data_IF_181092999656
#
_entry.id   IF_181092999656
#
_cell.length_a   1.000
_cell.length_b   1.000
_cell.length_c   1.000
_cell.angle_alpha   90.00
_cell.angle_beta   90.00
_cell.angle_gamma   90.00
#
_symmetry.space_group_name_H-M   'P 1'
#
loop_
_entity.id
_entity.type
_entity.pdbx_description
1 polymer ?
#
# COMPACT_ATOMS: atom_id res chain seq x y z
N UNK A 1 -0.35 31.61 -15.14
CA UNK A 1 -1.83 30.51 -14.49
C UNK A 1 -1.36 29.48 -13.96
N UNK A 2 -0.69 29.05 -14.35
CA UNK A 2 -0.31 27.28 -13.80
C UNK A 2 0.22 27.72 -12.21
N UNK A 3 1.28 28.58 -12.18
CA UNK A 3 2.22 28.56 -10.80
C UNK A 3 1.35 29.14 -9.69
N UNK A 4 0.09 30.21 -10.66
CA UNK A 4 -0.86 30.58 -9.38
C UNK A 4 -1.69 28.99 -8.97
N UNK A 5 -1.98 28.61 -9.86
CA UNK A 5 -2.90 27.50 -9.20
C UNK A 5 -2.32 26.59 -8.60
N UNK A 6 -1.50 25.77 -8.78
CA UNK A 6 -0.14 25.25 -8.03
C UNK A 6 -0.29 25.90 -6.71
N UNK A 7 0.26 27.45 -6.58
CA UNK A 7 0.32 27.82 -5.06
C UNK A 7 -1.04 28.01 -4.12
N UNK A 8 -1.91 27.90 -4.59
CA UNK A 8 -3.26 28.06 -4.46
C UNK A 8 -3.64 26.40 -4.11
N UNK A 9 -3.13 25.13 -4.68
CA UNK A 9 -3.61 23.93 -4.21
C UNK A 9 -2.51 23.66 -2.88
N UNK A 10 -1.15 24.20 -3.01
CA UNK A 10 -0.45 24.20 -1.86
C UNK A 10 -0.89 24.51 -0.87
N UNK A 11 -1.74 25.80 -1.01
CA UNK A 11 -1.96 26.38 0.87
C UNK A 11 -3.68 25.77 0.73
N UNK A 12 -4.17 25.50 -0.13
CA UNK A 12 -5.92 24.90 0.24
C UNK A 12 -5.97 23.93 0.95
N UNK A 13 -7.34 23.90 1.65
CA UNK A 13 -7.61 22.55 2.40
C UNK A 13 -7.34 21.30 1.62
N UNK A 14 -6.99 20.43 1.88
CA UNK A 14 -6.78 19.19 1.51
C UNK A 14 -7.73 18.57 0.40
N UNK A 15 -8.87 18.89 1.35
CA UNK A 15 -10.50 18.68 0.26
C UNK A 15 -10.12 19.00 -0.75
N UNK A 16 -9.60 20.24 -1.40
CA UNK A 16 -9.53 20.91 -2.63
C UNK A 16 -8.43 20.08 -3.53
N UNK A 17 -7.49 19.12 -3.11
CA UNK A 17 -6.51 18.53 -3.72
C UNK A 17 -7.25 17.40 -4.73
N UNK A 18 -6.43 17.86 -6.46
CA UNK A 18 -7.38 16.90 -6.91
C UNK A 18 -6.75 15.39 -6.72
N UNK A 19 -5.72 15.59 -6.30
CA UNK A 19 -5.14 14.27 -5.53
C UNK A 19 -5.40 13.42 -4.90
N UNK A 20 -6.21 14.31 -3.52
CA UNK A 20 -7.23 13.49 -2.63
C UNK A 20 -8.57 12.62 -2.58
N UNK A 21 -7.86 11.76 -3.43
CA UNK A 21 -8.77 10.26 -3.82
C UNK A 21 -9.36 9.38 -2.91
N UNK A 22 -9.37 9.89 -1.67
CA UNK A 22 -9.34 8.76 -0.77
C UNK A 22 -11.12 8.69 -0.20
N UNK A 23 -11.55 9.94 -0.10
CA UNK A 23 -13.30 9.85 0.19
C UNK A 23 -13.64 9.13 -1.12
N UNK A 24 -13.32 9.59 -2.17
CA UNK A 24 -13.85 8.77 -3.44
C UNK A 24 -13.50 7.36 -3.66
N UNK A 25 -12.42 6.90 -2.95
CA UNK A 25 -12.40 5.39 -3.07
C UNK A 25 -13.08 4.59 -2.10
N UNK A 26 -13.25 5.56 -0.77
CA UNK A 26 -13.84 4.95 0.48
C UNK A 26 -15.54 4.74 0.25
N UNK A 27 -16.24 5.81 -0.98
CA UNK A 27 -17.57 6.07 -1.25
C UNK A 27 -17.62 4.76 -2.46
N UNK A 28 -16.56 4.46 -3.26
CA UNK A 28 -17.03 3.10 -3.99
C UNK A 28 -16.82 1.82 -3.30
N UNK A 29 -15.82 1.79 -2.08
CA UNK A 29 -15.79 0.46 -1.66
C UNK A 29 -17.33 0.18 -1.02
N UNK A 30 -17.88 1.35 -0.30
CA UNK A 30 -19.43 1.21 0.32
C UNK A 30 -20.68 0.80 -0.47
N UNK A 31 -20.29 1.44 -2.03
CA UNK A 31 -21.38 1.00 -3.22
C UNK A 31 -20.78 -0.67 -3.20
N UNK A 32 -19.97 -1.01 -3.55
CA UNK A 32 -19.38 -2.19 -3.79
C UNK A 32 -19.65 -3.43 -2.62
N UNK A 33 -19.12 -3.24 -1.47
CA UNK A 33 -20.04 -3.44 -0.31
C UNK A 33 -21.63 -3.73 -0.21
N UNK A 34 -22.55 -2.55 -0.57
CA UNK A 34 -24.30 -2.54 -0.79
C UNK A 34 -24.34 -3.90 -1.94
N UNK A 35 -23.80 -4.25 -2.65
CA UNK A 35 -23.72 -5.12 -4.02
C UNK A 35 -23.31 -6.54 -3.42
N UNK A 36 -22.09 -6.42 -3.29
CA UNK A 36 -21.37 -8.33 -3.29
C UNK A 36 -21.45 -8.56 -1.85
N UNK A 37 -21.92 -7.84 -0.94
CA UNK A 37 -21.80 -8.04 0.54
C UNK A 37 -20.38 -7.70 1.56
N UNK A 38 -20.54 -7.34 2.59
CA UNK A 38 -20.14 -6.28 3.62
C UNK A 38 -19.03 -6.80 3.75
N UNK A 39 -18.88 -8.12 3.60
CA UNK A 39 -17.54 -8.61 3.99
C UNK A 39 -16.53 -9.37 3.15
N UNK A 40 -17.00 -9.02 1.58
CA UNK A 40 -16.44 -9.26 0.18
C UNK A 40 -15.64 -8.16 -0.20
N UNK A 41 -15.50 -6.97 0.40
CA UNK A 41 -14.84 -5.80 -0.15
C UNK A 41 -14.33 -4.44 0.84
N UNK A 42 -13.05 -4.82 1.29
CA UNK A 42 -12.35 -3.73 2.05
C UNK A 42 -11.23 -2.42 1.36
N UNK A 43 -11.19 -1.58 2.07
CA UNK A 43 -10.47 -0.35 1.87
C UNK A 43 -9.05 -0.78 2.90
N UNK A 44 -7.82 -0.91 2.04
CA UNK A 44 -6.62 -0.69 2.93
C UNK A 44 -5.46 0.19 2.34
N UNK A 45 -5.51 1.15 2.99
CA UNK A 45 -4.16 2.13 2.81
C UNK A 45 -2.97 1.70 3.21
N UNK A 46 -2.43 1.90 2.38
CA UNK A 46 -0.65 1.41 2.88
C UNK A 46 0.04 3.16 2.62
N UNK A 47 0.76 3.00 3.89
CA UNK A 47 1.42 4.56 4.39
C UNK A 47 2.87 4.30 4.18
N UNK A 48 3.41 4.97 3.48
CA UNK A 48 5.16 5.05 3.92
C UNK A 48 5.62 6.23 5.38
N UNK A 49 6.50 5.08 5.92
CA UNK A 49 6.88 5.88 7.06
C UNK A 49 8.38 6.26 6.81
N UNK A 50 9.34 5.47 6.02
CA UNK A 50 10.46 5.76 5.81
C UNK A 50 11.40 5.52 4.22
N UNK A 51 11.97 5.34 3.96
CA UNK A 51 13.02 5.42 2.96
C UNK A 51 13.51 6.96 2.51
N UNK A 52 14.47 6.94 1.90
CA UNK A 52 15.33 8.39 1.89
C UNK A 52 16.04 8.44 0.24
N UNK A 53 15.74 7.44 -0.41
CA UNK A 53 16.17 7.20 -2.04
C UNK A 53 15.06 7.95 -2.80
N UNK A 54 16.00 7.92 -4.51
CA UNK A 54 15.19 8.71 -5.33
C UNK A 54 13.93 7.71 -5.26
N UNK A 55 13.99 6.75 -5.17
CA UNK A 55 12.90 6.01 -5.50
C UNK A 55 11.33 5.74 -4.69
N UNK A 56 11.99 6.51 -3.03
CA UNK A 56 11.17 6.50 -2.36
C UNK A 56 10.29 8.12 -2.23
N UNK A 57 10.47 9.14 -3.17
CA UNK A 57 9.92 9.76 -3.27
C UNK A 57 8.46 9.72 -3.98
N UNK A 58 7.41 11.29 -3.20
CA UNK A 58 8.04 12.09 -3.07
C UNK A 58 7.93 12.14 -1.51
N UNK A 59 9.02 12.43 -0.78
CA UNK A 59 9.25 12.24 0.53
C UNK A 59 8.21 13.24 1.28
N UNK A 60 7.93 12.70 2.71
CA UNK A 60 6.16 13.66 3.47
C UNK A 60 6.48 13.46 4.69
N UNK A 61 6.21 14.51 5.52
CA UNK A 61 6.73 14.22 7.01
C UNK A 61 5.84 13.66 8.06
N UNK A 62 5.62 12.31 8.24
CA UNK A 62 4.38 12.26 9.12
C UNK A 62 3.62 12.71 10.09
N UNK A 63 4.39 13.82 10.99
CA UNK A 63 3.19 14.90 11.43
C UNK A 63 2.53 15.95 10.87
N UNK A 64 3.01 15.89 9.42
CA UNK A 64 2.32 16.64 8.50
C UNK A 64 0.72 16.51 9.01
N UNK A 65 0.42 18.01 8.58
CA UNK A 65 -1.02 18.29 9.01
C UNK A 65 -2.22 17.24 7.80
N UNK A 66 -1.28 17.35 6.90
CA UNK A 66 -2.44 16.50 5.27
C UNK A 66 -2.60 15.51 5.80
N UNK A 67 -1.09 14.82 6.47
CA UNK A 67 -1.44 12.86 6.80
C UNK A 67 -1.90 12.82 7.88
N UNK A 68 -2.32 13.55 9.33
CA UNK A 68 -2.77 13.99 10.06
C UNK A 68 -4.11 13.66 9.42
N UNK A 69 -4.49 14.34 8.99
CA UNK A 69 -6.25 14.81 8.60
C UNK A 69 -6.30 12.82 7.77
N UNK A 70 -5.60 12.39 6.76
CA UNK A 70 -5.86 11.27 6.35
C UNK A 70 -6.04 10.57 7.33
N UNK A 71 -5.28 10.56 8.45
CA UNK A 71 -5.03 9.48 9.54
C UNK A 71 -6.48 9.66 10.15
N UNK A 72 -7.18 10.85 10.50
CA UNK A 72 -8.07 10.81 11.03
C UNK A 72 -9.61 10.15 10.44
N UNK A 73 -9.44 10.65 9.12
CA UNK A 73 -10.35 10.17 8.26
C UNK A 73 -10.19 8.65 8.02
N UNK A 74 -9.24 8.50 8.14
CA UNK A 74 -8.94 6.24 7.99
C UNK A 74 -9.89 5.82 9.29
N UNK A 75 -9.51 6.53 10.30
CA UNK A 75 -9.95 6.44 11.62
C UNK A 75 -11.92 5.75 11.40
N UNK A 76 -12.08 7.01 11.25
CA UNK A 76 -13.39 7.77 11.12
C UNK A 76 -13.99 6.74 10.19
N UNK A 77 -13.94 6.57 9.24
CA UNK A 77 -14.44 5.42 7.72
C UNK A 77 -13.75 4.12 8.40
N UNK A 78 -13.08 4.07 9.29
CA UNK A 78 -12.77 2.80 9.31
C UNK A 78 -12.02 1.80 8.65
N UNK A 79 -11.48 2.81 7.83
CA UNK A 79 -10.36 2.12 6.50
C UNK A 79 -8.95 1.39 7.07
N UNK A 80 -8.88 0.27 6.65
CA UNK A 80 -7.46 -0.16 7.68
C UNK A 80 -5.80 0.36 6.69
N UNK A 81 -5.23 0.50 8.09
CA UNK A 81 -3.98 0.80 7.76
C UNK A 81 -2.75 0.07 7.71
N UNK A 82 -1.74 -0.33 6.69
CA UNK A 82 -0.78 -0.71 5.99
C UNK A 82 0.50 -0.09 5.93
N UNK A 83 1.66 -0.45 6.46
CA UNK A 83 2.80 -0.48 5.85
C UNK A 83 2.78 -0.58 4.73
N UNK A 84 3.49 0.25 3.93
CA UNK A 84 3.86 0.85 2.50
C UNK A 84 5.66 0.62 3.29
N UNK A 85 6.36 -0.65 3.30
CA UNK A 85 7.70 -0.98 3.13
C UNK A 85 8.48 0.19 2.48
N UNK A 86 9.57 0.92 2.45
CA UNK A 86 9.99 1.44 1.49
C UNK A 86 11.33 0.80 0.28
N UNK A 87 11.63 1.20 -0.13
CA UNK A 87 12.38 0.90 -1.70
C UNK A 87 13.32 0.86 -0.55
N UNK A 88 14.13 1.29 0.13
CA UNK A 88 15.41 1.44 1.13
C UNK A 88 15.34 0.46 2.00
N UNK A 89 14.46 -0.14 2.76
CA UNK A 89 13.97 -1.17 3.34
C UNK A 89 14.15 -2.46 2.66
N UNK A 90 13.45 -2.53 1.24
CA UNK A 90 13.82 -3.50 0.16
C UNK A 90 15.25 -3.93 0.01
N UNK A 91 16.01 -2.62 0.17
CA UNK A 91 17.49 -3.25 0.46
C UNK A 91 18.21 -3.87 1.98
N UNK A 92 17.68 -2.94 2.74
CA UNK A 92 17.70 -3.33 4.16
C UNK A 92 16.99 -3.31 4.63
N UNK A 93 16.59 -4.82 5.05
CA UNK A 93 15.17 -5.54 5.73
C UNK A 93 15.22 -5.11 7.55
N UNK A 94 16.50 -4.55 7.72
CA UNK A 94 16.12 -4.41 9.05
C UNK A 94 15.36 -3.28 9.81
N UNK A 95 14.98 -2.25 8.56
CA UNK A 95 14.92 -1.20 8.18
C UNK A 95 12.93 -1.23 8.69
N UNK A 96 12.67 -2.47 8.24
CA UNK A 96 11.21 -2.84 8.14
C UNK A 96 10.49 -2.57 9.55
N UNK A 97 11.15 -2.97 10.81
CA UNK A 97 10.92 -2.76 12.01
C UNK A 97 10.96 -1.42 12.09
N UNK A 98 11.46 -0.31 12.36
CA UNK A 98 12.01 1.12 12.32
C UNK A 98 10.47 1.55 12.11
N UNK A 99 10.20 1.29 10.35
CA UNK A 99 9.43 1.86 9.39
C UNK A 99 8.00 1.96 10.27
N UNK A 100 7.63 0.80 10.57
CA UNK A 100 6.70 -0.15 11.60
C UNK A 100 6.30 0.89 12.68
N UNK A 101 7.47 0.54 13.10
CA UNK A 101 7.37 1.69 14.32
C UNK A 101 7.20 3.20 13.91
N UNK A 102 7.43 3.86 13.54
CA UNK A 102 7.15 4.91 13.43
C UNK A 102 5.80 5.32 12.69
N UNK A 103 5.15 4.10 11.98
CA UNK A 103 3.47 4.54 11.62
C UNK A 103 2.82 4.20 12.98
N UNK A 104 2.97 3.31 13.28
CA UNK A 104 2.54 2.27 14.40
C UNK A 104 2.25 3.83 15.80
N UNK A 105 3.33 4.88 15.61
CA UNK A 105 3.03 6.35 16.63
C UNK A 105 2.26 7.27 16.20
N UNK A 106 2.42 7.17 14.83
CA UNK A 106 1.13 7.92 14.52
C UNK A 106 0.30 7.57 14.29
N UNK A 107 -0.29 6.75 14.23
CA UNK A 107 -1.82 5.85 14.25
C UNK A 107 -2.16 5.76 15.57
N UNK A 108 -1.22 5.42 16.04
CA UNK A 108 -1.78 4.88 17.82
C UNK A 108 -2.13 3.36 17.75
N UNK A 109 -1.84 2.14 16.85
CA UNK A 109 -2.48 1.37 16.77
C UNK A 109 -1.48 0.70 16.19
N UNK A 110 -1.41 -0.85 16.68
CA UNK A 110 -0.46 -2.15 15.71
C UNK A 110 -0.62 -2.09 14.16
N UNK A 111 0.59 -1.94 13.43
CA UNK A 111 0.17 -1.92 12.27
C UNK A 111 0.77 -3.53 11.72
N UNK A 112 -0.09 -3.97 11.36
CA UNK A 112 0.25 -5.95 11.06
C UNK A 112 0.06 -6.15 9.35
N UNK A 113 0.04 -5.07 8.56
CA UNK A 113 -0.40 -5.38 7.21
C UNK A 113 0.98 -4.50 6.48
N UNK A 114 1.06 -5.58 5.28
CA UNK A 114 2.73 -4.56 4.64
C UNK A 114 1.94 -4.80 2.92
N UNK A 115 2.61 -3.71 2.51
CA UNK A 115 3.27 -3.77 0.58
C UNK A 115 4.35 -3.29 1.02
N UNK A 116 5.32 -3.66 -0.25
CA UNK A 116 6.45 -3.31 -0.45
C UNK A 116 6.23 -1.98 -1.70
N UNK A 117 6.90 -1.05 -1.52
CA UNK A 117 7.11 0.29 -2.56
C UNK A 117 7.72 -0.87 -3.77
N UNK A 118 7.51 -0.43 -5.12
CA UNK A 118 7.52 -1.44 -6.11
C UNK A 118 7.98 -2.84 -6.07
N UNK A 119 6.79 -2.99 -5.54
CA UNK A 119 6.94 -4.78 -5.10
C UNK A 119 8.33 -5.19 -5.23
N UNK A 120 9.03 -4.35 -4.31
CA UNK A 120 10.58 -4.95 -4.27
C UNK A 120 11.10 -5.34 -2.97
N UNK A 121 10.45 -6.57 -3.20
CA UNK A 121 10.81 -7.79 -1.70
C UNK A 121 11.73 -8.93 -2.54
N UNK A 122 12.21 -9.67 -1.59
CA UNK A 122 13.43 -10.29 -1.58
C UNK A 122 12.92 -11.45 -0.93
N UNK A 123 12.91 -12.64 -1.15
CA UNK A 123 12.78 -13.75 -0.36
C UNK A 123 13.81 -15.04 -0.08
N UNK A 124 14.06 -15.24 0.79
CA UNK A 124 13.61 -15.09 2.05
C UNK A 124 13.45 -14.41 3.06
N UNK A 125 14.58 -13.60 2.66
CA UNK A 125 15.27 -12.17 3.39
C UNK A 125 14.28 -11.45 4.14
N UNK A 126 13.21 -10.78 3.68
CA UNK A 126 11.99 -10.18 3.87
C UNK A 126 11.02 -10.41 4.39
N UNK A 127 10.70 -11.52 3.99
CA UNK A 127 9.45 -12.59 4.36
C UNK A 127 10.27 -12.95 6.00
N UNK A 128 11.09 -13.20 6.25
CA UNK A 128 11.62 -13.26 7.80
C UNK A 128 11.41 -12.31 8.45
N UNK A 129 11.94 -10.93 7.83
CA UNK A 129 11.94 -10.04 8.80
C UNK A 129 10.85 -9.27 8.75
N UNK A 130 9.65 -9.11 8.02
CA UNK A 130 8.48 -8.77 8.06
C UNK A 130 7.95 -10.06 9.40
N UNK A 131 8.01 -11.52 9.24
CA UNK A 131 7.34 -12.10 10.26
C UNK A 131 8.04 -11.68 11.74
N UNK A 132 9.79 -11.11 11.80
CA UNK A 132 10.54 -11.01 12.78
C UNK A 132 9.55 -9.53 13.33
N UNK A 133 9.15 -8.35 12.42
CA UNK A 133 8.56 -7.50 13.01
C UNK A 133 6.82 -7.48 12.84
N UNK A 134 6.58 -8.48 13.07
CA UNK A 134 4.88 -8.97 13.26
C UNK A 134 4.39 -8.37 12.40
N UNK A 135 4.75 -8.55 11.54
CA UNK A 135 3.91 -8.38 9.92
C UNK A 135 2.69 -9.93 9.83
N UNK A 136 1.48 -9.91 9.68
CA UNK A 136 0.86 -10.84 9.61
C UNK A 136 0.42 -10.79 8.18
N UNK A 137 0.40 -9.97 7.39
CA UNK A 137 -0.60 -10.18 6.12
C UNK A 137 0.46 -9.06 4.98
N UNK A 138 0.99 -9.67 3.77
CA UNK A 138 1.77 -9.11 2.75
C UNK A 138 1.31 -9.13 1.54
N UNK A 139 0.80 -8.12 1.01
CA UNK A 139 0.07 -7.68 -0.19
C UNK A 139 1.21 -7.51 -1.03
N UNK A 140 2.05 -7.45 -1.33
CA UNK A 140 3.26 -7.64 -2.35
C UNK A 140 2.88 -8.13 -3.20
N UNK A 141 3.18 -9.48 -3.38
CA UNK A 141 2.73 -10.37 -4.31
C UNK A 141 1.74 -10.11 -5.50
N UNK A 142 2.54 -9.44 -6.53
CA UNK A 142 2.01 -9.24 -7.72
C UNK A 142 2.98 -9.08 -8.69
N UNK A 143 2.40 -8.51 -10.28
CA UNK A 143 3.16 -8.29 -11.43
C UNK A 143 3.59 -7.02 -11.50
N UNK A 144 4.84 -6.10 -11.48
CA UNK A 144 4.87 -4.66 -11.87
C UNK A 144 3.49 -4.48 -12.92
N UNK A 145 3.98 -5.47 -14.20
CA UNK A 145 3.76 -5.40 -15.61
C UNK A 145 2.65 -5.77 -16.33
N UNK A 146 2.19 -6.62 -15.63
CA UNK A 146 0.94 -7.38 -16.00
C UNK A 146 -0.03 -7.54 -15.08
N UNK A 147 -1.77 -7.74 -15.43
CA UNK A 147 -2.40 -7.97 -14.81
C UNK A 147 -2.12 -9.78 -14.61
N UNK A 148 -2.61 -10.16 -13.31
CA UNK A 148 -2.39 -11.87 -13.36
C UNK A 148 -1.92 -11.86 -11.31
N UNK A 149 -2.18 -13.20 -10.77
CA UNK A 149 -1.75 -13.81 -10.03
C UNK A 149 -0.24 -14.46 -10.14
N UNK A 150 0.96 -13.83 -9.36
CA UNK A 150 1.58 -13.91 -9.62
C UNK A 150 2.08 -15.24 -8.56
N UNK A 151 1.10 -15.45 -7.40
CA UNK A 151 1.49 -16.67 -6.65
C UNK A 151 0.75 -17.70 -7.00
N UNK A 152 0.36 -18.05 -8.66
CA UNK A 152 -0.78 -18.94 -9.02
C UNK A 152 -2.17 -19.38 -8.41
N UNK A 153 -2.70 -18.17 -7.73
CA UNK A 153 -3.84 -18.54 -7.00
C UNK A 153 -4.33 -17.37 -6.82
N UNK A 154 -5.69 -17.11 -6.87
CA UNK A 154 -6.14 -16.03 -6.03
C UNK A 154 -6.67 -15.48 -4.77
N UNK A 155 -6.10 -16.84 -4.35
CA UNK A 155 -6.45 -17.12 -2.48
C UNK A 155 -4.99 -17.02 -1.75
N UNK A 156 -5.32 -16.21 -0.60
CA UNK A 156 -4.18 -15.99 0.48
C UNK A 156 -3.85 -17.21 0.78
N UNK A 157 -2.41 -17.31 0.67
CA UNK A 157 -1.68 -18.55 1.24
C UNK A 157 -0.60 -18.02 2.33
N UNK A 158 -0.11 -18.89 3.45
CA UNK A 158 0.73 -18.99 4.72
C UNK A 158 2.46 -18.88 3.45
N UNK A 159 2.93 -18.15 3.88
CA UNK A 159 4.43 -17.82 3.74
C UNK A 159 5.05 -19.32 3.97
N UNK A 160 5.88 -20.15 3.26
CA UNK A 160 6.62 -21.26 3.73
C UNK A 160 8.04 -20.55 4.58
N UNK A 161 8.78 -20.70 5.27
CA UNK A 161 10.24 -20.23 5.50
C UNK A 161 10.78 -21.45 4.81
N UNK A 162 11.93 -21.18 3.91
CA UNK A 162 12.74 -22.12 3.63
C UNK A 162 13.80 -22.53 4.73
N UNK A 163 14.47 -22.16 5.59
CA UNK A 163 15.41 -21.77 6.62
C UNK A 163 14.88 -23.03 7.22
N UNK A 164 13.93 -22.57 8.15
CA UNK A 164 13.16 -23.52 9.67
C UNK A 164 12.61 -24.84 8.30
N UNK A 165 11.55 -24.61 7.28
CA UNK A 165 10.81 -25.48 6.90
C UNK A 165 9.44 -25.81 7.19
N UNK A 166 8.88 -24.39 7.68
CA UNK A 166 7.49 -24.18 8.60
C UNK A 166 6.53 -23.24 7.99
N UNK A 167 5.36 -23.83 7.76
CA UNK A 167 4.21 -23.09 7.69
C UNK A 167 4.40 -21.45 8.55
N UNK A 168 4.83 -20.26 8.17
CA UNK A 168 4.70 -19.25 8.88
C UNK A 168 3.84 -18.70 9.53
N UNK A 169 3.23 -17.93 10.46
CA UNK A 169 2.10 -17.27 10.55
C UNK A 169 1.88 -15.78 9.71
N UNK A 170 2.65 -15.62 8.61
CA UNK A 170 2.39 -14.74 7.86
C UNK A 170 1.97 -14.94 6.44
N UNK A 171 0.94 -14.50 6.24
CA UNK A 171 -0.04 -14.78 5.06
C UNK A 171 0.49 -13.64 3.76
N UNK A 172 0.67 -14.45 2.98
CA UNK A 172 0.62 -13.52 1.15
C UNK A 172 -0.66 -13.62 0.82
N UNK A 173 -0.61 -12.32 0.51
CA UNK A 173 -2.48 -11.66 -0.46
C UNK A 173 -1.78 -11.88 -1.71
N UNK A 174 -1.90 -12.15 -2.87
CA UNK A 174 -2.20 -12.14 -4.08
C UNK A 174 -2.65 -10.58 -4.67
N UNK A 175 -1.76 -9.80 -5.43
CA UNK A 175 -2.18 -8.40 -6.15
C UNK A 175 -2.33 -8.88 -7.25
N UNK A 176 -3.64 -8.59 -7.92
CA UNK A 176 -3.88 -9.16 -9.20
C UNK A 176 -3.97 -8.13 -9.96
N UNK A 177 -3.58 -6.79 -9.77
CA UNK A 177 -3.57 -5.96 -10.61
C UNK A 177 -3.37 -4.58 -10.15
N UNK A 178 -2.79 -3.71 -10.73
CA UNK A 178 -2.08 -2.27 -10.34
C UNK A 178 -2.81 -1.43 -11.68
N UNK A 179 -3.01 0.10 -11.45
CA UNK A 179 -3.28 1.12 -12.05
C UNK A 179 -2.26 1.27 -13.18
N UNK A 180 -0.81 1.21 -12.53
CA UNK A 180 0.00 1.54 -13.31
C UNK A 180 0.55 0.61 -14.27
N UNK A 181 0.05 -1.33 -14.18
CA UNK A 181 0.16 -1.92 -15.01
C UNK A 181 -0.46 -2.28 -16.30
N UNK A 182 -1.53 -1.37 -15.81
CA UNK A 182 -2.62 -1.02 -16.93
C UNK A 182 -2.32 -0.28 -18.16
N UNK A 183 -1.66 1.13 -17.68
CA UNK A 183 -1.92 2.16 -18.52
C UNK A 183 -0.13 2.78 -18.36
N UNK A 184 0.72 2.81 -17.76
CA UNK A 184 2.03 2.95 -18.51
C UNK A 184 2.56 2.21 -19.43
N UNK A 185 2.99 3.38 -20.11
CA UNK A 185 3.19 2.87 -21.47
C UNK A 185 4.44 1.89 -21.82
N UNK A 186 5.59 1.65 -20.69
CA UNK A 186 6.41 0.39 -20.47
C UNK A 186 5.27 -1.07 -20.14
N UNK A 187 4.58 -1.09 -20.01
CA UNK A 187 3.71 -2.19 -19.18
C UNK A 187 2.49 -2.27 -20.20
N UNK A 188 1.43 -2.58 -20.25
CA UNK A 188 0.04 -3.31 -20.56
C UNK A 188 -0.30 -2.23 -21.87
N UNK A 189 -0.13 -0.92 -21.13
CA UNK A 189 -0.29 0.16 -22.18
C UNK A 189 -1.64 0.39 -22.89
N UNK A 190 -2.57 -0.37 -21.87
CA UNK A 190 -4.03 -0.40 -22.52
C UNK A 190 -5.04 0.88 -22.96
N UNK A 191 -4.56 2.04 -22.09
CA UNK A 191 -5.28 3.06 -21.60
C UNK A 191 -6.80 2.92 -21.12
N UNK A 192 -7.52 3.93 -21.12
CA UNK A 192 -8.74 4.23 -20.93
C UNK A 192 -9.88 2.85 -20.91
N UNK A 193 -9.87 2.92 -21.84
CA UNK A 193 -11.68 1.74 -22.65
C UNK A 193 -10.77 0.43 -22.60
N UNK A 194 -9.07 0.04 -22.80
CA UNK A 194 -8.76 -1.54 -22.76
C UNK A 194 -8.85 -1.51 -21.56
N UNK A 195 -8.62 -1.05 -20.28
CA UNK A 195 -8.31 -0.74 -18.69
C UNK A 195 -9.71 -1.62 -18.47
N UNK A 196 -10.82 -1.16 -19.20
CA UNK A 196 -12.42 -1.59 -18.98
C UNK A 196 -12.65 -2.61 -19.55
N UNK A 197 -12.05 -3.18 -20.44
CA UNK A 197 -12.46 -4.49 -21.35
C UNK A 197 -12.28 -5.47 -20.67
#
# INVERSE_FOLDING_TARGET
>A
TGLKHAWKMFQGPLQEDPFYTFPWLVKQRNKLKAVIGKNRCESLFFIKSGGSSVYDKPHYKLHSKDLQELLLFCKTEKVQIGLHTSYDAGKTPALISTEKELLERQTGKSVTYNRHHYLASREPEDMVWLEKAGITDDFTMGYPDVAGFRLGTSRPVHWINPENKRISPLILHPLAIMECSLNEPVYMNLGYEGALA
#
